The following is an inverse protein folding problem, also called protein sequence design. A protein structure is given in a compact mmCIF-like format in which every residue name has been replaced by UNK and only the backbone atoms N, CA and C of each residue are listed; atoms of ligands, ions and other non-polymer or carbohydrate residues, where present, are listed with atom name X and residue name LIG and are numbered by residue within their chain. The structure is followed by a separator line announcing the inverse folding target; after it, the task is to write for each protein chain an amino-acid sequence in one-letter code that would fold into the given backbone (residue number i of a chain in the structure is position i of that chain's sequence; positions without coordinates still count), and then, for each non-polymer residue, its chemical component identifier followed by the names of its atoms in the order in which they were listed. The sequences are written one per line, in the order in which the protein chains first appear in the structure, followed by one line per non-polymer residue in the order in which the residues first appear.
data_IF_626652707791
#
_entry.id   IF_626652707791
#
_cell.length_a   1.000
_cell.length_b   1.000
_cell.length_c   1.000
_cell.angle_alpha   90.00
_cell.angle_beta   90.00
_cell.angle_gamma   90.00
#
_symmetry.space_group_name_H-M   'P 1'
#
loop_
_entity.id
_entity.type
_entity.pdbx_description
1 polymer ?
#
# COMPACT_ATOMS: atom_id res chain seq x y z
N UNK A 1 15.60 -4.70 0.88
CA UNK A 1 14.27 -4.92 0.77
C UNK A 1 13.70 -5.02 -0.54
N UNK A 2 13.08 -6.00 -0.12
CA UNK A 2 12.36 -6.82 -1.42
C UNK A 2 10.46 -6.03 -1.07
N UNK A 3 10.06 -6.24 -2.18
CA UNK A 3 8.46 -5.96 -2.27
C UNK A 3 7.55 -7.02 -1.66
N UNK A 4 7.84 -7.64 -1.08
CA UNK A 4 7.12 -8.95 -0.31
C UNK A 4 7.91 -8.47 1.28
N UNK A 5 8.77 -7.92 1.46
CA UNK A 5 9.14 -7.58 2.69
C UNK A 5 8.23 -6.09 3.33
N UNK A 6 8.16 -5.27 2.23
CA UNK A 6 7.81 -4.11 1.94
C UNK A 6 6.15 -4.19 2.12
N UNK A 7 5.38 -5.53 1.81
CA UNK A 7 3.89 -5.73 1.59
C UNK A 7 3.89 -6.75 3.26
N UNK A 8 5.08 -7.15 3.55
CA UNK A 8 4.72 -7.98 5.44
C UNK A 8 4.85 -6.48 6.33
N UNK A 9 5.91 -5.52 5.74
CA UNK A 9 5.62 -4.11 6.97
C UNK A 9 3.78 -3.69 7.14
N UNK A 10 3.24 -3.30 5.40
CA UNK A 10 2.20 -2.52 5.58
C UNK A 10 1.01 -3.75 5.98
N UNK A 11 1.00 -4.89 6.21
CA UNK A 11 0.65 -5.99 6.77
C UNK A 11 0.76 -6.11 8.47
N UNK A 12 1.74 -5.96 8.62
CA UNK A 12 1.47 -5.05 10.42
C UNK A 12 0.92 -4.35 10.92
N UNK A 13 0.49 -2.69 9.95
CA UNK A 13 -0.52 -1.94 10.19
C UNK A 13 -1.87 -2.14 9.51
N UNK A 14 -2.22 -3.17 8.79
CA UNK A 14 -3.28 -3.28 8.24
C UNK A 14 -3.81 -4.19 9.04
N UNK A 15 -2.81 -5.45 10.26
CA UNK A 15 -3.20 -6.32 10.90
C UNK A 15 -3.30 -5.89 12.51
N UNK A 16 -3.21 -4.31 12.67
CA UNK A 16 -3.59 -3.65 14.10
C UNK A 16 -2.24 -3.72 14.55
N UNK A 17 -0.93 -3.79 14.26
CA UNK A 17 0.71 -4.32 15.01
C UNK A 17 1.04 -5.27 15.06
N UNK A 18 0.17 -6.53 14.42
CA UNK A 18 0.34 -8.03 14.75
C UNK A 18 1.01 -8.30 13.20
N UNK A 19 1.91 -8.84 13.49
CA UNK A 19 3.19 -9.58 12.64
C UNK A 19 2.51 -11.13 12.14
N UNK A 20 2.12 -11.34 11.48
CA UNK A 20 2.09 -12.67 10.83
C UNK A 20 2.39 -13.40 9.78
N UNK A 21 2.94 -14.00 10.26
CA UNK A 21 4.49 -15.53 9.21
C UNK A 21 3.35 -15.52 7.84
N UNK A 22 4.16 -14.97 6.67
CA UNK A 22 3.68 -15.11 5.02
C UNK A 22 4.04 -16.68 4.91
N UNK A 23 2.33 -17.09 4.11
CA UNK A 23 2.59 -18.33 3.29
C UNK A 23 2.13 -18.09 1.77
N UNK A 24 2.51 -18.93 0.85
CA UNK A 24 2.06 -19.21 -0.49
C UNK A 24 1.03 -20.01 -0.81
N UNK A 25 0.91 -20.98 0.50
CA UNK A 25 -0.41 -22.06 -0.08
C UNK A 25 -1.10 -21.41 1.03
N UNK A 26 -2.59 -21.72 0.61
CA UNK A 26 -3.14 -21.96 1.99
C UNK A 26 -3.16 -22.63 2.92
N UNK A 27 -3.75 -22.12 4.11
CA UNK A 27 -3.75 -22.66 5.41
C UNK A 27 -5.00 -22.61 5.73
N UNK A 28 -5.65 -23.85 6.48
CA UNK A 28 -6.33 -23.82 7.01
C UNK A 28 -6.85 -22.75 8.62
N UNK A 29 -5.46 -23.25 9.04
CA UNK A 29 -5.74 -22.45 10.79
C UNK A 29 -4.91 -20.94 10.23
N UNK A 30 -5.35 -20.51 10.48
CA UNK A 30 -4.75 -18.57 10.90
C UNK A 30 -3.61 -18.92 11.74
N UNK A 31 -2.29 -18.79 11.85
CA UNK A 31 -1.62 -18.64 12.21
C UNK A 31 -1.26 -17.47 13.07
N UNK A 32 -0.86 -17.90 14.57
CA UNK A 32 -0.49 -17.08 15.37
C UNK A 32 0.07 -15.93 14.78
N UNK A 33 0.13 -14.71 15.35
CA UNK A 33 0.82 -13.59 14.94
C UNK A 33 1.69 -12.75 16.27
N UNK A 34 2.43 -11.95 16.32
CA UNK A 34 3.44 -11.44 17.40
C UNK A 34 2.58 -10.47 17.30
N UNK A 35 2.36 -9.50 18.51
CA UNK A 35 2.64 -8.23 18.59
C UNK A 35 3.63 -7.53 18.37
N UNK A 36 4.03 -6.63 17.21
CA UNK A 36 5.33 -5.49 17.06
C UNK A 36 4.97 -4.19 17.29
N UNK A 37 3.28 -4.02 16.86
CA UNK A 37 3.25 -2.87 17.58
C UNK A 37 1.78 -2.62 18.30
N UNK A 38 1.68 -1.43 19.01
CA UNK A 38 0.74 -1.28 20.16
C UNK A 38 -0.16 -1.11 19.15
N UNK A 39 -1.58 -0.93 19.32
CA UNK A 39 -3.15 -1.16 18.23
C UNK A 39 -3.11 0.17 18.28
N UNK A 40 -3.17 1.14 19.46
CA UNK A 40 -3.46 2.95 19.20
C UNK A 40 -2.40 3.13 18.30
N UNK A 41 -1.37 3.37 18.47
CA UNK A 41 -0.09 3.66 17.30
C UNK A 41 -0.19 3.41 16.03
N UNK A 42 -0.73 2.07 15.78
CA UNK A 42 -0.92 2.06 14.45
C UNK A 42 -2.41 2.72 13.95
N UNK A 43 -3.50 2.96 15.20
CA UNK A 43 -4.72 3.44 14.72
C UNK A 43 -4.49 4.78 14.22
N UNK A 44 -3.28 5.97 15.15
CA UNK A 44 -2.58 6.85 14.35
C UNK A 44 -2.36 7.07 13.16
N UNK A 45 -0.97 6.03 12.88
CA UNK A 45 -0.37 5.86 11.59
C UNK A 45 -1.43 5.58 10.64
N UNK A 46 -2.43 4.72 10.50
CA UNK A 46 -3.64 4.63 9.39
C UNK A 46 -3.95 5.81 9.09
N UNK A 47 -4.35 6.68 10.38
CA UNK A 47 -5.35 7.72 10.16
C UNK A 47 -4.27 8.89 8.81
N UNK A 48 -2.69 9.01 9.47
CA UNK A 48 -1.87 9.97 8.33
C UNK A 48 -1.53 8.81 7.33
N UNK A 49 -1.70 7.81 7.04
CA UNK A 49 -1.46 7.35 5.75
C UNK A 49 -2.74 7.52 5.22
N UNK A 50 -3.96 7.53 5.59
CA UNK A 50 -4.90 7.77 4.71
C UNK A 50 -5.48 9.50 4.37
N UNK A 51 -4.81 9.89 5.34
CA UNK A 51 -4.51 11.59 4.91
C UNK A 51 -3.60 11.66 3.77
N UNK A 52 -2.86 11.12 3.47
CA UNK A 52 -1.28 11.08 2.53
C UNK A 52 -2.57 10.49 0.90
N UNK A 53 -3.55 10.07 0.78
CA UNK A 53 -4.47 9.77 -0.43
C UNK A 53 -5.45 11.07 -0.84
N UNK A 54 -6.13 11.24 0.42
CA UNK A 54 -6.75 12.09 0.64
C UNK A 54 -6.47 13.56 0.42
N UNK A 55 -5.48 13.74 0.92
CA UNK A 55 -4.99 15.19 0.61
C UNK A 55 -3.62 15.24 0.21
N UNK A 56 -2.79 14.07 0.35
CA UNK A 56 -1.66 14.44 -0.12
C UNK A 56 -0.88 13.67 -1.59
N UNK A 57 -0.09 13.13 -1.49
CA UNK A 57 0.80 12.72 -2.70
C UNK A 57 0.43 11.36 -3.39
N UNK A 58 -0.49 10.87 -2.49
CA UNK A 58 -1.02 9.50 -2.56
C UNK A 58 -2.42 9.67 -3.87
N UNK A 59 -3.04 10.59 -3.94
CA UNK A 59 -3.92 11.24 -4.68
C UNK A 59 -5.17 10.27 -5.73
N UNK A 60 -3.95 9.54 -6.51
CA UNK A 60 -4.36 8.78 -7.91
C UNK A 60 -5.01 7.23 -7.10
N UNK A 61 -4.52 7.05 -5.78
CA UNK A 61 -4.85 5.94 -5.38
C UNK A 61 -5.73 6.03 -4.39
N UNK A 62 -7.09 6.74 -5.05
CA UNK A 62 -8.19 7.28 -4.35
C UNK A 62 -9.35 6.60 -4.53
N UNK A 63 -10.08 5.71 -4.10
CA UNK A 63 -11.38 4.86 -4.36
C UNK A 63 -12.22 5.06 -4.16
N UNK A 64 -13.09 5.29 -5.12
CA UNK A 64 -14.80 6.03 -4.59
C UNK A 64 -15.74 5.54 -3.48
N UNK A 65 -15.77 4.12 -3.48
CA UNK A 65 -16.28 3.55 -1.86
C UNK A 65 -15.46 3.17 -0.88
N UNK A 66 -14.17 3.19 -1.05
CA UNK A 66 -12.84 2.79 0.25
C UNK A 66 -12.41 3.82 0.55
N UNK A 67 -11.97 3.76 2.00
CA UNK A 67 -10.81 4.34 2.57
C UNK A 67 -10.08 3.99 2.36
N UNK A 68 -8.55 4.17 1.39
CA UNK A 68 -7.10 3.65 1.26
C UNK A 68 -6.18 4.61 2.41
N UNK A 69 -5.37 3.65 2.95
CA UNK A 69 -4.00 4.14 3.42
C UNK A 69 -3.00 3.42 2.74
N UNK A 70 -2.00 4.61 2.30
CA UNK A 70 -0.75 3.60 1.46
C UNK A 70 0.04 5.37 1.34
N UNK A 71 0.92 4.90 0.76
CA UNK A 71 2.22 5.61 0.58
C UNK A 71 2.94 5.67 -0.73
N UNK A 72 3.39 6.86 -1.48
CA UNK A 72 4.15 6.66 -2.41
C UNK A 72 5.80 6.85 -2.34
N UNK A 73 6.78 6.18 -2.88
CA UNK A 73 7.93 6.37 -2.64
C UNK A 73 8.47 6.60 -4.17
N UNK A 74 9.52 7.50 -4.24
CA UNK A 74 10.21 7.53 -5.58
C UNK A 74 11.97 7.29 -5.45
N UNK A 75 12.67 6.42 -5.80
CA UNK A 75 14.17 6.34 -5.39
C UNK A 75 14.54 6.22 -6.34
N UNK A 76 15.87 6.94 -6.61
CA UNK A 76 17.17 6.84 -7.70
C UNK A 76 17.78 5.42 -7.55
N UNK A 77 17.69 5.35 -9.04
CA UNK A 77 18.59 3.60 -8.79
C UNK A 77 20.19 3.46 -8.47
N UNK A 78 20.60 2.67 -7.72
CA UNK A 78 21.90 3.06 -7.35
C UNK A 78 22.84 2.27 -8.72
N UNK A 79 24.20 3.08 -8.79
CA UNK A 79 24.95 2.22 -9.62
C UNK A 79 25.66 1.45 -9.25
N UNK A 80 25.98 0.08 -9.49
CA UNK A 80 26.69 -0.63 -9.10
C UNK A 80 28.51 -0.31 -8.91
N UNK A 81 28.84 0.68 -9.57
CA UNK A 81 30.16 1.25 -9.78
C UNK A 81 30.48 2.34 -8.32
N UNK A 82 29.41 3.16 -8.06
CA UNK A 82 29.02 3.96 -6.77
C UNK A 82 28.21 5.22 -7.13
N UNK A 83 27.70 5.80 -6.19
CA UNK A 83 26.69 6.84 -6.55
C UNK A 83 25.33 6.21 -7.07
N UNK A 84 24.40 7.51 -7.60
CA UNK A 84 23.09 6.94 -8.76
C UNK A 84 23.39 7.32 -9.58
N UNK A 85 22.27 6.04 -10.64
CA UNK A 85 21.73 6.04 -11.88
C UNK A 85 21.54 7.26 -12.48
N UNK A 86 22.00 8.33 -12.84
CA UNK A 86 21.29 9.20 -13.50
C UNK A 86 20.20 9.08 -14.50
N UNK A 87 18.69 9.89 -14.38
CA UNK A 87 18.08 9.32 -15.09
C UNK A 87 17.31 8.09 -14.84
N UNK A 88 17.49 7.41 -13.83
CA UNK A 88 17.10 5.54 -13.58
C UNK A 88 16.12 6.20 -11.85
N UNK A 89 15.18 5.34 -12.01
CA UNK A 89 14.22 5.81 -10.86
C UNK A 89 13.55 4.27 -10.28
N UNK A 90 12.94 4.14 -9.15
CA UNK A 90 11.99 3.22 -9.03
C UNK A 90 11.08 3.79 -8.32
N UNK A 91 9.53 3.64 -9.15
CA UNK A 91 8.00 4.54 -8.31
C UNK A 91 7.68 3.52 -7.67
N UNK A 92 7.02 3.56 -6.75
CA UNK A 92 6.47 2.55 -5.97
C UNK A 92 4.90 2.85 -5.29
N UNK A 93 4.49 2.20 -4.99
CA UNK A 93 2.98 2.36 -4.11
C UNK A 93 2.83 1.85 -3.28
N UNK A 94 2.67 1.33 -1.56
CA UNK A 94 2.12 0.74 -1.03
C UNK A 94 1.24 1.01 -0.50
N UNK A 95 -0.04 0.49 0.21
CA UNK A 95 -1.22 0.45 1.02
C UNK A 95 -2.25 -0.64 1.42
N UNK A 96 -3.10 -0.39 1.70
CA UNK A 96 -4.29 -1.26 2.17
C UNK A 96 -5.78 -1.15 2.17
N UNK A 97 -6.63 -1.49 1.68
CA UNK A 97 -7.96 -1.22 1.98
C UNK A 97 -9.03 -2.27 2.30
N UNK A 98 -9.88 -2.14 2.70
CA UNK A 98 -10.60 -0.65 3.30
C UNK A 98 -9.59 -0.17 4.39
N UNK A 99 -9.56 0.75 4.87
CA UNK A 99 -8.65 0.98 5.58
C UNK A 99 -8.72 1.14 7.22
N UNK A 100 -10.22 1.04 7.07
CA UNK A 100 -11.34 0.86 8.50
C UNK A 100 -11.12 -0.66 9.29
N UNK A 101 -11.12 -2.00 8.20
CA UNK A 101 -11.51 -3.11 8.05
C UNK A 101 -10.22 -3.92 7.18
N UNK A 102 -9.11 -3.30 7.02
CA UNK A 102 -8.40 -4.34 5.87
C UNK A 102 -8.17 -5.65 5.63
N UNK A 103 -8.74 -5.87 4.35
CA UNK A 103 -8.96 -6.80 3.80
C UNK A 103 -7.64 -7.16 2.65
N UNK A 104 -6.91 -5.99 2.21
CA UNK A 104 -5.41 -6.25 1.03
C UNK A 104 -4.92 -5.69 1.49
N UNK A 105 -3.81 -6.34 0.93
CA UNK A 105 -2.32 -5.32 1.29
C UNK A 105 -1.63 -4.95 -0.12
N UNK A 106 -1.76 -4.27 -0.79
CA UNK A 106 -0.88 -4.29 -2.49
C UNK A 106 0.56 -3.49 -2.28
N UNK A 107 1.06 -3.93 -2.71
CA UNK A 107 2.91 -3.03 -3.23
C UNK A 107 3.09 -3.02 -4.84
N UNK A 108 2.79 -1.56 -5.85
CA UNK A 108 3.10 -1.87 -6.94
C UNK A 108 4.79 -1.18 -6.53
N UNK A 109 5.35 -1.57 -7.88
CA UNK A 109 6.71 -0.92 -8.17
C UNK A 109 7.23 -1.61 -9.39
N UNK A 110 7.17 0.22 -10.03
CA UNK A 110 7.45 -0.04 -11.32
C UNK A 110 9.21 0.59 -11.71
N UNK A 111 9.92 -0.64 -12.30
CA UNK A 111 11.46 -0.13 -12.07
C UNK A 111 11.92 0.49 -13.63
N UNK A 112 12.32 1.95 -13.43
CA UNK A 112 12.76 2.53 -14.71
C UNK A 112 11.52 2.80 -15.37
N UNK A 113 10.61 3.61 -15.12
CA UNK A 113 9.16 4.05 -15.66
C UNK A 113 9.95 4.93 -16.71
N UNK A 114 9.47 4.55 -17.90
CA UNK A 114 9.80 5.83 -19.02
C UNK A 114 9.03 6.27 -19.75
N UNK A 115 8.84 7.67 -19.32
CA UNK A 115 8.02 8.97 -19.60
C UNK A 115 8.14 10.26 -19.11
N UNK A 116 7.18 10.88 -19.63
CA UNK A 116 7.03 12.25 -19.04
C UNK A 116 6.53 12.23 -17.68
N UNK A 117 6.33 11.34 -16.99
CA UNK A 117 5.93 11.04 -15.59
C UNK A 117 7.01 9.83 -15.09
N UNK A 118 7.02 10.21 -13.83
CA UNK A 118 8.23 9.08 -13.30
C UNK A 118 8.48 8.85 -11.30
N UNK A 119 7.39 9.99 -11.26
CA UNK A 119 6.79 10.09 -9.99
C UNK A 119 6.09 8.41 -8.99
N UNK A 120 6.26 8.19 -8.05
CA UNK A 120 5.03 7.23 -7.33
C UNK A 120 3.99 7.59 -7.52
N UNK A 121 3.40 8.43 -6.93
CA UNK A 121 2.35 9.09 -7.10
C UNK A 121 1.19 9.34 -8.55
N UNK A 122 2.08 9.12 -9.33
CA UNK A 122 1.63 9.32 -11.07
C UNK A 122 1.28 7.66 -12.05
N UNK A 123 2.54 7.03 -11.65
CA UNK A 123 2.53 5.98 -12.38
C UNK A 123 2.20 4.73 -11.36
N UNK A 124 2.67 4.41 -10.47
CA UNK A 124 2.40 3.11 -9.36
C UNK A 124 1.07 3.41 -8.65
N UNK A 125 0.16 4.55 -8.14
CA UNK A 125 -0.58 4.84 -8.01
C UNK A 125 -2.15 4.52 -8.30
N UNK A 126 -2.33 4.89 -9.42
CA UNK A 126 -3.14 4.38 -10.30
C UNK A 126 -3.59 3.19 -10.82
N UNK A 127 -2.35 2.30 -10.93
CA UNK A 127 -2.19 0.71 -11.05
C UNK A 127 -2.17 -0.14 -9.56
N UNK A 128 -1.80 0.91 -8.67
CA UNK A 128 -2.51 0.49 -7.16
C UNK A 128 -4.13 0.11 -7.21
N UNK A 129 -4.48 1.67 -7.42
CA UNK A 129 -6.35 1.85 -7.12
C UNK A 129 -6.44 0.57 -8.34
N UNK A 130 -6.59 0.26 -9.52
CA UNK A 130 -6.95 -0.60 -10.23
C UNK A 130 -7.10 -2.20 -9.96
N UNK A 131 -6.27 -2.37 -9.19
CA UNK A 131 -5.77 -3.72 -8.75
C UNK A 131 -6.32 -3.75 -7.51
N UNK A 132 -6.62 -3.16 -6.63
CA UNK A 132 -7.17 -3.13 -5.89
C UNK A 132 -9.01 -2.73 -5.24
N UNK A 133 -9.50 -1.65 -6.26
CA UNK A 133 -11.02 -1.71 -6.94
C UNK A 133 -11.33 -3.29 -7.56
N UNK A 134 -10.55 -4.01 -8.29
CA UNK A 134 -10.49 -5.15 -8.75
C UNK A 134 -10.22 -6.39 -7.38
N UNK A 135 -9.94 -6.12 -6.57
CA UNK A 135 -9.53 -7.17 -5.75
C UNK A 135 -10.94 -7.72 -4.84
N UNK A 136 -11.30 -5.51 -4.30
CA UNK A 136 -12.50 -5.65 -3.41
C UNK A 136 -13.43 -6.48 -4.04
N UNK A 137 -14.07 -5.53 -5.43
CA UNK A 137 -14.90 -6.05 -5.95
C UNK A 137 -15.06 -7.59 -5.75
N UNK A 138 -13.56 -8.96 -6.34
CA UNK A 138 -14.14 -10.22 -6.34
C UNK A 138 -14.16 -10.89 -5.30
N UNK A 139 -13.97 -10.36 -4.09
CA UNK A 139 -14.22 -10.80 -2.78
C UNK A 139 -15.69 -10.45 -2.15
N UNK A 140 -16.43 -9.43 -3.19
CA UNK A 140 -17.86 -8.59 -2.60
C UNK A 140 -17.19 -8.37 -1.15
N UNK A 141 -16.40 -7.48 -0.83
CA UNK A 141 -16.13 -6.70 0.29
C UNK A 141 -17.09 -5.25 0.28
N UNK A 142 -17.88 -5.10 1.46
CA UNK A 142 -18.68 -3.73 1.54
C UNK A 142 -17.90 -2.66 1.39
N UNK A 143 -18.27 -1.38 0.63
CA UNK A 143 -17.62 -0.31 0.85
C UNK A 143 -17.78 0.52 2.28
N UNK A 144 -16.63 1.27 2.84
CA UNK A 144 -16.45 1.83 4.21
C UNK A 144 -16.65 3.48 4.24
N UNK A 145 -16.88 3.63 3.06
CA UNK A 145 -17.51 5.43 2.75
C UNK A 145 -18.84 5.04 2.30
N UNK A 146 -19.46 6.07 3.17
CA UNK A 146 -21.00 6.65 2.81
C UNK A 146 -21.13 7.89 2.02
N UNK A 147 -21.24 7.49 1.28
CA UNK A 147 -21.89 8.82 0.36
C UNK A 147 -22.32 9.67 0.74
N UNK A 148 -23.28 10.23 2.05
CA UNK A 148 -24.25 10.83 2.45
C UNK A 148 -23.29 11.50 3.21
N UNK A 149 -21.93 11.75 3.28
CA UNK A 149 -20.88 12.28 4.57
C UNK A 149 -19.67 13.09 3.98
N UNK A 150 -19.74 13.46 2.70
CA UNK A 150 -19.00 14.27 2.31
C UNK A 150 -19.42 15.83 2.27
#
# INVERSE_FOLDING_TARGET
MTALQLARAYMVLANGGVLKPITIRRREELPRGERVLPSDVVGQINQMLEHVVVKGTGKSARLPSYRVAGKTGTVRKINPEGGYLEGHWRALFAGFAPANDPQFVAVVMIDDPRGEFYYGGEVAAPVFRDIMATALRLYSIPGDIDPGRT
#
